data_IF_041006429437
#
_entry.id   IF_041006429437
#
_cell.length_a   1.000
_cell.length_b   1.000
_cell.length_c   1.000
_cell.angle_alpha   90.00
_cell.angle_beta   90.00
_cell.angle_gamma   90.00
#
_symmetry.space_group_name_H-M   'P 1'
#
loop_
_entity.id
_entity.type
_entity.pdbx_description
1 polymer ?
#
# COMPACT_ATOMS: atom_id res chain seq x y z
N UNK A 1 0.67 16.33 -6.44
CA UNK A 1 1.48 16.17 -5.29
C UNK A 1 0.73 15.18 -3.94
N UNK A 2 0.05 14.34 -4.30
CA UNK A 2 -0.50 13.36 -3.30
C UNK A 2 -0.19 12.43 -3.48
N UNK A 3 -0.79 10.95 -4.66
CA UNK A 3 -0.09 9.97 -4.95
C UNK A 3 0.93 8.87 -3.73
N UNK A 4 1.59 9.62 -2.57
CA UNK A 4 2.28 8.09 -1.90
C UNK A 4 1.83 7.85 -0.43
N UNK A 5 1.17 8.99 0.21
CA UNK A 5 0.66 9.21 1.37
C UNK A 5 -0.40 8.06 1.22
N UNK A 6 -0.71 7.59 0.33
CA UNK A 6 -2.47 6.46 -0.06
C UNK A 6 -2.18 5.53 -0.56
N UNK A 7 -1.47 4.61 -0.05
CA UNK A 7 -0.97 3.46 -0.33
C UNK A 7 -1.46 2.40 1.01
N UNK A 8 -2.57 3.43 1.69
CA UNK A 8 -2.87 2.67 3.19
C UNK A 8 -4.37 2.12 2.98
N UNK A 9 -5.28 2.86 1.92
CA UNK A 9 -6.72 2.90 1.95
C UNK A 9 -6.67 1.75 0.87
N UNK A 10 -7.92 0.61 1.36
CA UNK A 10 -8.47 -0.26 1.26
C UNK A 10 -10.14 -0.34 1.24
N UNK A 11 -10.52 -0.66 -0.15
CA UNK A 11 -12.13 -1.38 0.05
C UNK A 11 -12.06 -2.95 0.58
N UNK A 12 -12.89 -3.05 1.67
CA UNK A 12 -13.80 -3.93 1.78
C UNK A 12 -14.64 -4.53 2.28
N UNK A 13 -15.17 -5.92 1.45
CA UNK A 13 -16.56 -5.86 1.51
C UNK A 13 -16.79 -6.64 2.62
N UNK A 14 -18.02 -7.10 3.16
CA UNK A 14 -18.68 -7.26 4.86
C UNK A 14 -18.72 -8.40 4.06
N UNK A 15 -19.91 -9.29 3.14
CA UNK A 15 -20.66 -10.10 3.09
C UNK A 15 -20.53 -11.59 2.03
N UNK A 16 -18.66 -11.65 1.73
CA UNK A 16 -18.66 -12.58 0.57
C UNK A 16 -17.67 -13.49 1.11
N UNK A 17 -16.67 -12.91 2.02
CA UNK A 17 -15.15 -13.44 2.12
C UNK A 17 -15.08 -13.97 3.27
N UNK A 18 -15.09 -15.41 3.82
CA UNK A 18 -14.64 -15.95 5.04
C UNK A 18 -13.23 -15.57 5.60
N UNK A 19 -12.36 -14.98 4.59
CA UNK A 19 -10.85 -14.61 4.54
C UNK A 19 -10.69 -13.05 5.34
N UNK A 20 -11.85 -12.10 5.28
CA UNK A 20 -11.68 -11.13 5.86
C UNK A 20 -12.54 -10.77 7.26
N UNK A 21 -13.17 -11.86 7.53
CA UNK A 21 -13.12 -12.50 9.16
C UNK A 21 -12.53 -12.21 10.47
N UNK A 22 -10.73 -12.50 9.76
CA UNK A 22 -9.64 -12.05 10.41
C UNK A 22 -9.50 -10.73 11.29
N UNK A 23 -9.82 -9.96 10.15
CA UNK A 23 -10.26 -8.59 10.38
C UNK A 23 -11.20 -8.12 11.69
N UNK A 24 -11.79 -8.59 11.40
CA UNK A 24 -12.62 -8.56 12.98
C UNK A 24 -12.37 -8.89 13.98
N UNK A 25 -11.61 -10.07 13.96
CA UNK A 25 -11.41 -10.91 15.33
C UNK A 25 -9.72 -10.09 15.60
N UNK A 26 -9.27 -10.10 14.52
CA UNK A 26 -7.70 -9.54 14.73
C UNK A 26 -7.23 -8.46 14.00
N UNK A 27 -7.16 -7.28 13.73
CA UNK A 27 -6.93 -6.35 12.94
C UNK A 27 -5.38 -6.04 12.55
N UNK A 28 -4.44 -6.89 13.10
CA UNK A 28 -3.38 -6.99 12.62
C UNK A 28 -3.37 -7.63 11.18
N UNK A 29 -2.35 -6.46 10.82
CA UNK A 29 -1.84 -7.51 9.20
C UNK A 29 -0.70 -6.36 8.63
N UNK A 30 0.01 -6.90 8.04
CA UNK A 30 1.46 -6.53 7.15
C UNK A 30 0.48 -6.45 5.48
N UNK A 31 1.01 -5.38 4.95
CA UNK A 31 0.87 -5.75 3.65
C UNK A 31 2.73 -5.32 2.65
N UNK A 32 2.90 -6.21 1.92
CA UNK A 32 3.93 -5.95 0.99
C UNK A 32 3.86 -5.62 -0.41
N UNK A 33 4.61 -4.68 -0.36
CA UNK A 33 4.73 -4.12 -2.33
C UNK A 33 6.35 -4.30 -2.83
N UNK A 34 6.25 -4.68 -3.62
CA UNK A 34 7.76 -5.25 -4.91
C UNK A 34 7.56 -4.29 -5.98
N UNK A 35 8.79 -4.12 -6.00
CA UNK A 35 9.03 -3.25 -7.72
C UNK A 35 9.14 -5.01 -8.82
N UNK A 36 8.74 -6.11 -8.11
CA UNK A 36 8.13 -6.98 -8.97
C UNK A 36 7.00 -7.17 -9.50
N UNK A 37 6.03 -6.54 -8.79
CA UNK A 37 5.08 -6.14 -9.61
C UNK A 37 4.64 -5.61 -10.77
N UNK A 38 5.83 -4.34 -10.43
CA UNK A 38 6.47 -3.55 -11.97
C UNK A 38 6.96 -4.18 -13.10
N UNK A 39 7.18 -3.92 -14.21
CA UNK A 39 8.65 -3.62 -14.87
C UNK A 39 9.79 -3.99 -14.56
N UNK A 40 10.07 -3.36 -13.74
CA UNK A 40 11.64 -2.90 -12.64
C UNK A 40 12.54 -4.01 -12.51
N UNK A 41 12.06 -4.96 -12.20
CA UNK A 41 13.47 -6.28 -11.48
C UNK A 41 13.48 -6.78 -13.05
N UNK A 42 12.42 -7.53 -14.07
CA UNK A 42 12.57 -8.01 -14.90
C UNK A 42 13.40 -7.09 -15.45
N UNK A 43 12.98 -5.91 -16.28
CA UNK A 43 13.89 -5.26 -17.22
C UNK A 43 15.50 -5.14 -16.62
N UNK A 44 15.81 -5.22 -15.66
CA UNK A 44 17.32 -5.25 -14.73
C UNK A 44 17.39 -6.63 -15.00
N UNK A 45 17.27 -7.70 -14.99
CA UNK A 45 17.40 -8.76 -14.69
C UNK A 45 17.69 -9.23 -13.07
N UNK A 46 16.68 -8.89 -12.38
CA UNK A 46 17.17 -9.16 -10.92
C UNK A 46 15.64 -11.03 -10.50
N UNK A 47 16.35 -11.50 -9.99
CA UNK A 47 15.66 -12.18 -9.35
C UNK A 47 14.44 -11.79 -8.57
N UNK A 48 13.47 -11.81 -8.60
CA UNK A 48 12.30 -11.50 -7.41
C UNK A 48 12.58 -11.37 -6.37
N UNK A 49 13.48 -12.62 -5.33
CA UNK A 49 13.75 -12.55 -4.41
C UNK A 49 15.14 -12.04 -3.54
N UNK A 50 15.53 -11.09 -4.96
CA UNK A 50 16.87 -10.51 -4.66
C UNK A 50 16.76 -9.67 -4.21
N UNK A 51 17.24 -9.33 -2.49
CA UNK A 51 16.99 -7.55 -2.66
C UNK A 51 17.13 -5.93 -3.24
N UNK A 52 17.78 -6.53 -4.48
CA UNK A 52 18.18 -5.73 -5.38
C UNK A 52 16.58 -5.23 -5.87
N UNK A 53 15.60 -6.63 -6.53
CA UNK A 53 14.61 -5.95 -6.39
C UNK A 53 13.28 -5.58 -5.20
N UNK A 54 13.35 -4.73 -4.93
CA UNK A 54 13.47 -3.74 -3.81
C UNK A 54 11.78 -4.26 -3.25
N UNK A 55 11.73 -4.14 -1.97
CA UNK A 55 10.03 -4.46 -1.49
C UNK A 55 10.01 -3.67 -0.30
N UNK A 56 8.96 -3.65 -0.14
CA UNK A 56 8.97 -2.48 1.36
C UNK A 56 6.96 -3.15 2.37
N UNK A 57 7.81 -3.54 3.17
CA UNK A 57 6.66 -4.13 4.30
C UNK A 57 6.16 -3.06 5.24
N UNK A 58 5.14 -2.68 5.20
CA UNK A 58 4.11 -2.03 6.12
C UNK A 58 3.20 -2.96 7.19
N UNK A 59 3.51 -2.92 8.47
CA UNK A 59 2.92 -3.51 9.62
C UNK A 59 2.10 -2.35 10.44
N UNK A 60 1.16 -2.85 11.07
CA UNK A 60 0.34 -2.09 11.82
C UNK A 60 -1.04 -2.84 11.53
N UNK A 61 -2.22 -2.21 12.12
CA UNK A 61 -3.90 -2.51 12.43
C UNK A 61 -4.44 -1.64 11.23
N UNK A 62 -5.14 -2.53 10.61
CA UNK A 62 -6.12 -2.33 9.61
C UNK A 62 -7.99 -1.42 10.37
N UNK A 63 -7.81 -0.39 10.15
CA UNK A 63 -9.13 -0.03 10.79
C UNK A 63 -10.42 0.36 9.79
N UNK A 64 -11.20 0.78 10.23
CA UNK A 64 -12.91 1.42 9.20
C UNK A 64 -12.28 2.81 8.99
N UNK A 65 -12.29 3.52 7.95
CA UNK A 65 -12.07 5.10 7.70
C UNK A 65 -13.56 5.81 8.07
N UNK A 66 -13.92 6.87 8.63
CA UNK A 66 -14.92 7.14 9.05
C UNK A 66 -15.04 8.65 9.24
N UNK A 67 -16.29 9.61 9.05
CA UNK A 67 -16.72 10.70 9.02
C UNK A 67 -15.85 11.40 7.62
N UNK A 68 -14.67 12.71 8.26
CA UNK A 68 -14.38 13.56 7.34
C UNK A 68 -13.49 13.00 6.66
N UNK A 69 -12.71 11.86 6.88
CA UNK A 69 -11.35 11.00 5.90
C UNK A 69 -12.28 10.38 4.87
N UNK A 70 -13.73 9.74 5.14
CA UNK A 70 -14.30 8.76 4.22
C UNK A 70 -14.39 9.58 2.76
N UNK A 71 -14.42 10.80 2.32
CA UNK A 71 -14.70 11.33 0.82
C UNK A 71 -13.41 11.12 0.36
N UNK A 72 -12.21 11.59 1.18
CA UNK A 72 -11.14 11.98 0.80
C UNK A 72 -10.56 9.77 0.47
N UNK A 73 -10.41 9.28 1.39
CA UNK A 73 -10.56 7.60 1.27
C UNK A 73 -10.99 7.52 -0.41
N UNK A 74 -12.14 7.63 -0.25
CA UNK A 74 -13.36 7.27 -1.87
C UNK A 74 -12.64 8.26 -2.68
N UNK A 75 -12.01 9.26 -3.12
CA UNK A 75 -11.11 9.96 -4.32
C UNK A 75 -9.90 9.30 -4.37
N UNK A 76 -9.43 9.19 -3.28
CA UNK A 76 -7.61 8.38 -3.36
C UNK A 76 -7.96 6.98 -4.09
N UNK A 77 -8.84 6.05 -3.66
CA UNK A 77 -8.55 4.98 -4.43
C UNK A 77 -9.25 5.03 -5.61
N UNK A 78 -10.60 5.36 -5.60
CA UNK A 78 -10.81 5.22 -7.27
C UNK A 78 -10.37 5.97 -8.42
N UNK A 79 -9.74 7.31 -7.91
CA UNK A 79 -8.42 7.99 -8.59
C UNK A 79 -7.49 6.75 -9.42
N UNK A 80 -7.33 5.65 -8.69
CA UNK A 80 -6.61 4.62 -9.03
C UNK A 80 -7.16 3.21 -9.65
N UNK A 81 -8.19 3.05 -9.33
CA UNK A 81 -9.19 1.82 -9.36
C UNK A 81 -10.46 2.37 -9.81
N UNK A 82 -10.82 2.93 -11.11
CA UNK A 82 -11.81 3.67 -11.36
C UNK A 82 -13.21 2.65 -11.75
N UNK A 83 -12.46 1.06 -11.93
CA UNK A 83 -13.79 0.34 -11.93
C UNK A 83 -13.95 -0.08 -10.60
N UNK A 84 -13.75 0.37 -9.47
CA UNK A 84 -14.83 0.23 -8.16
C UNK A 84 -15.57 1.00 -7.96
N UNK A 85 -16.06 2.19 -8.65
CA UNK A 85 -16.66 3.06 -8.46
C UNK A 85 -18.55 2.47 -8.77
N UNK A 86 -18.21 0.95 -10.00
CA UNK A 86 -19.21 0.21 -10.38
C UNK A 86 -19.38 -0.63 -9.81
N UNK A 87 -18.93 -0.87 -8.59
CA UNK A 87 -18.53 -2.49 -8.25
C UNK A 87 -20.19 -2.30 -7.08
N UNK A 88 -21.23 -3.66 -7.16
CA UNK A 88 -22.05 -4.20 -6.58
C UNK A 88 -22.41 -3.55 -5.22
N UNK A 89 -23.16 -2.58 -5.21
CA UNK A 89 -23.30 -1.52 -3.72
C UNK A 89 -24.34 -2.26 -2.20
N UNK A 90 -24.71 -3.20 -3.30
CA UNK A 90 -25.16 -4.53 -2.04
C UNK A 90 -24.21 -4.76 -1.17
N UNK A 91 -23.37 -5.25 -1.61
CA UNK A 91 -22.28 -6.16 -0.90
C UNK A 91 -21.75 -5.16 0.29
N UNK A 92 -22.06 -4.14 0.74
CA UNK A 92 -22.04 -3.81 1.85
C UNK A 92 -20.37 -3.16 1.96
N UNK A 93 -20.03 -2.71 1.16
CA UNK A 93 -18.53 -1.93 1.07
C UNK A 93 -18.04 -0.89 1.79
N UNK A 94 -16.69 -0.83 3.02
CA UNK A 94 -16.76 0.07 3.63
C UNK A 94 -14.74 0.41 3.09
N UNK A 95 -14.52 1.72 3.55
CA UNK A 95 -13.17 2.13 2.99
C UNK A 95 -12.22 1.48 4.88
N UNK A 96 -11.31 0.79 4.50
CA UNK A 96 -10.29 0.83 5.70
C UNK A 96 -9.17 1.48 5.35
N UNK A 97 -8.25 1.95 6.36
CA UNK A 97 -6.93 2.31 6.34
C UNK A 97 -6.04 1.04 6.89
N UNK A 98 -4.91 1.31 6.76
CA UNK A 98 -3.75 0.60 7.42
C UNK A 98 -3.09 1.90 8.43
N UNK A 99 -2.77 1.75 9.61
CA UNK A 99 -2.15 2.39 10.65
C UNK A 99 -0.86 1.79 10.88
N UNK A 100 -0.29 2.35 10.04
CA UNK A 100 1.23 1.89 10.05
C UNK A 100 2.08 2.40 11.41
N UNK A 101 2.64 0.91 11.79
CA UNK A 101 3.42 1.33 13.48
C UNK A 101 4.57 0.59 13.26
N UNK A 102 4.67 -0.49 11.63
CA UNK A 102 6.26 -0.58 10.98
C UNK A 102 6.54 -0.87 10.06
N UNK A 103 7.49 -0.09 9.54
CA UNK A 103 8.26 -0.31 8.15
C UNK A 103 9.43 -1.06 8.08
N UNK A 104 9.86 -1.92 7.45
CA UNK A 104 10.94 -2.46 6.80
C UNK A 104 11.17 -2.30 5.09
N UNK A 105 11.91 -1.90 4.74
CA UNK A 105 12.25 -1.89 3.56
C UNK A 105 14.07 -2.59 3.01
N UNK A 106 13.48 -3.67 2.11
CA UNK A 106 15.05 -4.74 1.70
C UNK A 106 15.02 -4.02 0.51
N UNK A 107 16.01 -3.42 0.08
CA UNK A 107 16.47 -2.12 -1.20
C UNK A 107 18.11 -2.66 -1.45
N UNK A 108 18.63 -3.69 -0.88
CA UNK A 108 20.23 -3.97 -1.26
C UNK A 108 20.26 -4.92 0.13
N UNK A 109 22.08 -6.04 -0.22
CA UNK A 109 22.66 -6.77 0.18
C UNK A 109 23.16 -5.88 1.64
N UNK A 110 22.66 -6.65 2.81
CA UNK A 110 23.13 -6.11 4.19
C UNK A 110 22.04 -6.50 5.28
N UNK A 111 21.67 -6.52 4.50
CA UNK A 111 19.58 -7.01 5.58
C UNK A 111 18.91 -5.84 5.65
N UNK A 112 17.61 -5.99 6.34
CA UNK A 112 16.40 -5.03 6.19
C UNK A 112 16.83 -3.89 6.73
N UNK A 113 16.03 -2.30 6.47
CA UNK A 113 16.28 -1.44 6.84
C UNK A 113 14.79 -0.84 7.59
N UNK A 114 14.94 -0.33 8.91
CA UNK A 114 13.86 -0.16 9.19
C UNK A 114 13.54 1.53 9.50
N UNK A 115 12.22 1.93 8.88
CA UNK A 115 11.62 3.46 9.08
C UNK A 115 10.78 3.63 10.00
N UNK A 116 11.47 4.54 10.57
CA UNK A 116 9.86 5.15 11.70
C UNK A 116 9.13 5.76 10.74
N UNK A 117 7.16 5.78 11.38
CA UNK A 117 6.18 6.12 10.52
C UNK A 117 6.11 7.53 10.35
N UNK A 118 7.13 8.40 11.34
CA UNK A 118 7.48 9.98 11.53
C UNK A 118 8.33 10.00 9.85
N UNK A 119 9.31 9.35 9.97
CA UNK A 119 10.32 9.65 8.39
C UNK A 119 9.32 9.30 7.49
N UNK A 120 8.77 8.19 7.55
CA UNK A 120 7.84 8.29 5.92
C UNK A 120 7.00 9.08 5.57
N UNK A 121 5.96 9.34 6.69
CA UNK A 121 5.28 10.61 6.79
C UNK A 121 6.06 12.14 6.18
N UNK A 122 6.99 12.22 6.79
CA UNK A 122 7.69 12.94 6.22
C UNK A 122 8.08 13.94 4.95
N UNK A 123 8.44 12.65 3.93
CA UNK A 123 8.85 12.57 2.77
C UNK A 123 7.92 13.14 1.63
N UNK A 124 8.35 14.15 1.37
CA UNK A 124 6.94 14.20 0.42
C UNK A 124 7.29 13.71 -1.07
N UNK A 125 6.20 13.00 -1.97
CA UNK A 125 6.52 11.70 -3.02
C UNK A 125 6.98 13.03 -4.25
N UNK A 126 8.41 12.19 -4.98
CA UNK A 126 8.64 13.31 -5.91
C UNK A 126 7.89 12.92 -7.22
N UNK A 127 7.47 14.22 -7.72
CA UNK A 127 6.50 13.95 -8.78
C UNK A 127 7.25 13.31 -10.00
N UNK A 128 8.43 13.11 -9.94
CA UNK A 128 8.81 12.42 -11.60
C UNK A 128 9.46 11.19 -11.25
N UNK A 129 9.87 10.27 -11.61
CA UNK A 129 10.92 8.86 -11.90
C UNK A 129 11.42 10.04 -12.61
N UNK A 130 12.63 10.61 -12.08
CA UNK A 130 13.79 10.80 -12.35
C UNK A 130 14.06 9.75 -13.48
N UNK A 131 13.95 9.87 -15.24
CA UNK A 131 14.74 9.40 -15.99
C UNK A 131 16.39 9.44 -15.87
N UNK A 132 17.14 9.34 -14.77
CA UNK A 132 18.13 9.48 -14.64
C UNK A 132 18.80 8.85 -16.03
N UNK A 133 18.93 9.26 -17.28
CA UNK A 133 19.85 8.43 -17.95
C UNK A 133 20.95 8.24 -18.29
N UNK A 134 21.52 8.70 -16.97
CA UNK A 134 23.50 8.32 -16.37
C UNK A 134 23.76 7.83 -15.94
N UNK A 135 23.39 6.27 -16.04
CA UNK A 135 24.73 5.41 -15.94
C UNK A 135 24.47 4.15 -16.73
#
# INVERSE_FOLDING_TARGET
>A
MIYFRYFTIILICINWYSHLWFIQCNPTASMVMTLAETDYCRKHGYDPQSPLCCRVIFSGTVMKVNGSEEAFAKDALFSRHPEMADWPRDHGWYFAKLNITNIWVLDYFGGVKTVTPEEYYSVQPQSQVQKNTDW
#
